data_IF_332231410221
#
_entry.id   IF_332231410221
#
_cell.length_a   1.000
_cell.length_b   1.000
_cell.length_c   1.000
_cell.angle_alpha   90.00
_cell.angle_beta   90.00
_cell.angle_gamma   90.00
#
_symmetry.space_group_name_H-M   'P 1'
#
loop_
_entity.id
_entity.type
_entity.pdbx_description
1 polymer ?
#
# COMPACT_ATOMS: atom_id res chain seq x y z
N UNK A 1 2.38 11.59 6.77
CA UNK A 1 3.24 10.76 5.53
C UNK A 1 2.85 10.45 4.27
N UNK A 2 3.61 11.07 3.19
CA UNK A 2 2.62 10.49 2.14
C UNK A 2 2.49 9.23 2.00
N UNK A 3 3.44 8.20 2.19
CA UNK A 3 2.88 6.73 2.60
C UNK A 3 1.53 6.21 3.24
N UNK A 4 0.88 7.11 4.42
CA UNK A 4 0.35 6.90 4.94
C UNK A 4 -1.11 7.47 4.14
N UNK A 5 -0.81 8.69 3.47
CA UNK A 5 -2.12 9.12 2.67
C UNK A 5 -2.01 7.94 1.39
N UNK A 6 -0.61 7.37 0.59
CA UNK A 6 -1.29 6.73 -0.56
C UNK A 6 -1.99 5.26 -0.01
N UNK A 7 -1.86 4.68 0.85
CA UNK A 7 -2.65 3.23 1.08
C UNK A 7 -4.20 3.62 1.82
N UNK A 8 -3.75 4.78 2.00
CA UNK A 8 -5.52 5.51 2.61
C UNK A 8 -6.48 5.75 1.29
N UNK A 9 -5.50 5.98 0.00
CA UNK A 9 -6.22 6.84 -1.13
C UNK A 9 -6.58 5.30 -1.82
N UNK A 10 -5.59 4.14 -1.65
CA UNK A 10 -5.70 2.94 -2.09
C UNK A 10 -6.96 2.23 -1.63
N UNK A 11 -6.92 2.22 -0.41
CA UNK A 11 -8.75 1.60 0.59
C UNK A 11 -9.69 2.11 -0.25
N UNK A 12 -9.55 3.64 -0.32
CA UNK A 12 -10.43 4.43 -0.93
C UNK A 12 -10.97 4.30 -2.44
N UNK A 13 -10.29 3.44 -3.06
CA UNK A 13 -10.37 3.27 -4.93
C UNK A 13 -9.64 4.21 -5.18
N UNK A 14 -8.99 5.09 -5.02
CA UNK A 14 -8.07 6.70 -5.73
C UNK A 14 -7.41 5.63 -6.75
N UNK A 15 -7.66 6.00 -7.81
CA UNK A 15 -6.57 5.36 -9.01
C UNK A 15 -6.39 6.62 -10.17
N UNK A 16 -6.45 7.43 -9.46
CA UNK A 16 -6.03 8.49 -10.79
C UNK A 16 -4.84 9.82 -9.34
N UNK A 17 -4.37 10.55 -10.98
CA UNK A 17 -2.54 11.30 -9.53
C UNK A 17 -3.55 11.95 -8.74
N UNK A 18 -4.83 12.99 -9.22
CA UNK A 18 -6.13 13.90 -8.63
C UNK A 18 -6.17 13.28 -7.34
N UNK A 19 -6.94 12.26 -7.23
CA UNK A 19 -7.45 11.37 -6.10
C UNK A 19 -6.56 10.80 -4.91
N UNK A 20 -5.17 10.60 -5.67
CA UNK A 20 -4.66 10.42 -4.58
C UNK A 20 -3.62 11.55 -3.88
N UNK A 21 -3.72 12.63 -4.37
CA UNK A 21 -3.78 13.71 -4.13
C UNK A 21 -4.63 14.71 -3.37
N UNK A 22 -5.76 14.02 -3.33
CA UNK A 22 -7.43 14.45 -2.03
C UNK A 22 -6.19 13.69 -0.53
N UNK A 23 -5.19 12.47 -0.67
CA UNK A 23 -4.80 11.56 0.28
C UNK A 23 -3.62 12.52 0.65
N UNK A 24 -2.79 13.32 0.57
CA UNK A 24 -1.79 13.64 0.38
C UNK A 24 -0.26 13.23 -0.36
N UNK A 25 -1.09 12.61 -1.33
CA UNK A 25 0.40 11.63 -1.72
C UNK A 25 0.74 12.49 -3.12
N UNK A 26 1.40 12.18 -3.60
CA UNK A 26 2.10 13.50 -4.78
C UNK A 26 2.83 11.84 -5.73
N UNK A 27 3.87 11.34 -5.08
CA UNK A 27 5.18 10.73 -6.07
C UNK A 27 4.78 9.85 -6.72
N UNK A 28 3.29 9.58 -7.20
CA UNK A 28 2.88 9.22 -8.50
C UNK A 28 3.27 9.31 -9.93
N UNK A 29 3.35 10.93 -9.82
CA UNK A 29 3.54 11.73 -11.13
C UNK A 29 4.38 11.33 -12.04
N UNK A 30 5.54 10.87 -12.14
CA UNK A 30 6.57 10.27 -12.98
C UNK A 30 5.86 9.21 -13.52
N UNK A 31 5.10 8.14 -13.04
CA UNK A 31 4.64 7.30 -13.55
C UNK A 31 2.94 7.65 -14.49
N UNK A 32 2.02 8.67 -14.16
CA UNK A 32 1.22 8.79 -14.53
C UNK A 32 0.99 10.43 -15.56
N UNK A 33 2.65 10.26 -16.59
CA UNK A 33 2.36 10.67 -17.50
C UNK A 33 1.66 10.82 -19.04
N UNK A 34 1.55 10.93 -19.94
CA UNK A 34 0.84 10.94 -20.62
C UNK A 34 1.40 9.76 -21.83
N UNK A 35 2.41 9.53 -22.15
CA UNK A 35 3.14 9.08 -22.70
C UNK A 35 3.33 7.72 -21.90
N UNK A 36 3.02 7.38 -20.82
CA UNK A 36 2.75 6.54 -19.81
C UNK A 36 1.37 5.39 -20.04
N UNK A 37 0.60 6.49 -19.90
CA UNK A 37 -1.21 6.48 -19.89
C UNK A 37 -1.15 6.12 -21.06
N UNK A 38 -0.75 6.36 -22.43
CA UNK A 38 -1.29 6.07 -23.84
C UNK A 38 -0.94 4.67 -23.78
N UNK A 39 0.53 4.34 -23.40
CA UNK A 39 1.29 3.07 -23.65
C UNK A 39 0.29 1.73 -23.36
N UNK A 40 -0.83 2.40 -22.28
CA UNK A 40 -1.82 1.55 -21.36
C UNK A 40 -2.96 1.87 -22.16
N UNK A 41 -3.32 2.68 -22.81
CA UNK A 41 -4.84 2.79 -23.43
C UNK A 41 -5.48 3.42 -22.14
N UNK A 42 -5.06 4.62 -21.47
CA UNK A 42 -5.23 5.17 -20.13
C UNK A 42 -5.09 6.64 -20.35
N UNK A 43 -5.95 7.36 -19.48
CA UNK A 43 -6.44 8.87 -19.72
C UNK A 43 -4.94 9.18 -18.74
N UNK A 44 -4.42 10.26 -19.58
CA UNK A 44 -3.01 11.19 -18.29
C UNK A 44 -3.79 11.15 -16.95
N UNK A 45 -2.80 10.67 -16.03
CA UNK A 45 -2.91 10.78 -14.45
C UNK A 45 -3.95 9.90 -14.22
N UNK A 46 -4.11 8.75 -15.32
CA UNK A 46 -5.38 7.65 -14.55
C UNK A 46 -4.06 6.00 -14.57
N UNK A 47 -4.04 5.69 -13.35
CA UNK A 47 -3.27 4.61 -13.08
C UNK A 47 -3.43 3.46 -13.63
N UNK A 48 -5.14 3.10 -14.06
CA UNK A 48 -5.70 2.24 -14.46
C UNK A 48 -6.39 1.07 -14.02
N UNK A 49 -7.26 0.45 -14.21
CA UNK A 49 -8.29 -0.43 -13.47
C UNK A 49 -7.50 -1.57 -12.66
N UNK A 50 -6.39 -1.99 -13.11
CA UNK A 50 -5.13 -3.08 -12.59
C UNK A 50 -4.55 -2.60 -11.39
N UNK A 51 -5.01 -1.47 -11.07
CA UNK A 51 -4.26 0.06 -10.02
C UNK A 51 -4.54 -0.29 -8.53
N UNK A 52 -3.80 -0.36 -7.29
CA UNK A 52 -4.36 -0.67 -6.22
C UNK A 52 -5.22 -0.33 -5.75
N UNK A 53 -5.57 1.02 -6.05
CA UNK A 53 -7.00 1.69 -5.04
C UNK A 53 -8.11 0.52 -6.10
N UNK A 54 -8.40 0.53 -7.72
CA UNK A 54 -9.29 0.16 -8.08
C UNK A 54 -9.01 -1.60 -7.77
N UNK A 55 -8.26 -2.43 -7.34
CA UNK A 55 -7.86 -3.79 -6.72
C UNK A 55 -8.98 -4.01 -5.75
N UNK A 56 -8.59 -2.76 -4.66
CA UNK A 56 -8.77 -3.23 -3.39
C UNK A 56 -10.33 -2.80 -3.01
N UNK A 57 -10.53 -1.43 -3.88
CA UNK A 57 -11.99 -0.94 -3.57
C UNK A 57 -13.60 -1.03 -4.84
N UNK A 58 -12.62 -1.60 -5.75
CA UNK A 58 -13.51 -1.72 -7.56
C UNK A 58 -12.89 -3.07 -7.75
N UNK A 59 -13.07 -4.01 -6.82
CA UNK A 59 -12.23 -4.95 -7.63
C UNK A 59 -13.08 -5.55 -8.85
N UNK A 60 -13.38 -5.95 -9.84
CA UNK A 60 -14.29 -6.26 -10.92
C UNK A 60 -14.64 -7.70 -11.16
N UNK A 61 -15.89 -8.08 -10.79
CA UNK A 61 -16.86 -9.10 -11.18
C UNK A 61 -17.49 -9.27 -12.44
N UNK A 62 -18.08 -10.32 -12.40
CA UNK A 62 -18.43 -10.77 -13.72
C UNK A 62 -20.08 -10.70 -13.73
N UNK A 63 -20.44 -10.10 -12.61
CA UNK A 63 -21.95 -9.50 -12.56
C UNK A 63 -21.91 -8.03 -12.50
N UNK A 64 -20.47 -6.92 -12.95
CA UNK A 64 -20.70 -5.84 -13.16
C UNK A 64 -20.84 -5.31 -11.85
N UNK A 65 -20.96 -5.79 -11.16
CA UNK A 65 -20.98 -4.42 -10.08
C UNK A 65 -19.90 -5.07 -9.10
N UNK A 66 -18.64 -3.52 -9.12
CA UNK A 66 -17.42 -3.88 -8.23
C UNK A 66 -17.49 -4.28 -6.84
N UNK A 67 -16.72 -4.83 -6.22
CA UNK A 67 -16.36 -5.64 -4.89
C UNK A 67 -15.05 -4.80 -4.26
N UNK A 68 -15.39 -4.58 -3.26
CA UNK A 68 -15.02 -3.83 -2.34
C UNK A 68 -14.21 -4.81 -1.24
N UNK A 69 -12.91 -5.22 -1.48
CA UNK A 69 -12.60 -5.88 -0.51
C UNK A 69 -12.30 -5.54 0.92
N UNK A 70 -12.24 -4.32 0.62
CA UNK A 70 -11.72 -4.03 2.19
C UNK A 70 -13.00 -3.68 3.30
N UNK A 71 -14.13 -3.40 2.88
CA UNK A 71 -15.49 -2.93 3.41
C UNK A 71 -16.15 -4.56 3.65
N UNK A 72 -15.68 -5.70 2.76
CA UNK A 72 -16.32 -7.17 3.15
C UNK A 72 -15.38 -8.23 3.87
N UNK A 73 -14.01 -7.72 4.18
CA UNK A 73 -13.44 -8.10 4.77
C UNK A 73 -13.18 -7.67 6.61
N UNK A 74 -13.58 -6.14 6.38
CA UNK A 74 -13.97 -5.59 7.40
C UNK A 74 -14.97 -6.13 8.79
N UNK A 75 -16.14 -6.16 7.77
CA UNK A 75 -17.83 -7.08 8.11
C UNK A 75 -17.20 -8.11 8.63
N UNK A 76 -16.47 -9.43 7.93
CA UNK A 76 -16.30 -10.43 8.17
C UNK A 76 -15.10 -10.69 9.33
N UNK A 77 -14.10 -10.16 10.02
CA UNK A 77 -13.48 -9.60 11.10
C UNK A 77 -14.44 -9.67 11.90
N UNK A 78 -15.31 -8.38 12.35
CA UNK A 78 -15.96 -8.06 13.02
C UNK A 78 -17.24 -9.21 13.46
N UNK A 79 -17.46 -9.85 12.60
CA UNK A 79 -18.11 -10.56 12.63
C UNK A 79 -17.95 -12.27 13.40
N UNK A 80 -17.19 -12.05 12.38
CA UNK A 80 -16.22 -14.06 12.22
C UNK A 80 -15.07 -14.18 12.45
N UNK A 81 -13.93 -13.67 13.55
CA UNK A 81 -12.72 -12.91 13.68
C UNK A 81 -11.78 -14.35 13.86
N UNK A 82 -12.31 -15.43 13.74
CA UNK A 82 -11.61 -16.88 13.91
C UNK A 82 -11.69 -17.29 12.80
N UNK A 83 -11.97 -16.24 11.33
CA UNK A 83 -11.64 -17.04 9.99
C UNK A 83 -10.65 -16.72 9.56
N UNK A 84 -10.14 -17.62 8.45
CA UNK A 84 -8.67 -17.93 7.98
C UNK A 84 -9.01 -17.41 6.56
N UNK A 85 -9.71 -16.64 6.47
CA UNK A 85 -9.86 -16.51 4.79
C UNK A 85 -10.38 -14.75 4.43
N UNK A 86 -9.81 -14.21 5.57
CA UNK A 86 -9.45 -12.60 5.32
C UNK A 86 -8.60 -12.11 4.58
N UNK A 87 -9.00 -12.21 3.49
CA UNK A 87 -7.77 -12.25 1.90
C UNK A 87 -7.95 -11.41 1.53
N UNK A 88 -6.60 -10.15 0.77
CA UNK A 88 -7.17 -9.06 -0.03
C UNK A 88 -6.43 -9.49 -0.90
N UNK A 89 -6.31 -9.29 -2.19
CA UNK A 89 -5.64 -9.43 -3.43
C UNK A 89 -5.36 -7.73 -3.92
N UNK A 90 -4.40 -7.61 -4.33
CA UNK A 90 -4.21 -6.50 -5.12
C UNK A 90 -4.13 -6.72 -6.76
N UNK A 91 -4.24 -8.03 -7.25
CA UNK A 91 -3.65 -8.49 -8.26
C UNK A 91 -5.31 -8.94 -9.12
N UNK A 92 -5.32 -8.36 -10.16
CA UNK A 92 -5.84 -8.73 -11.05
C UNK A 92 -5.75 -9.31 -12.61
N UNK A 93 -5.45 -10.46 -13.03
CA UNK A 93 -5.05 -11.21 -13.51
C UNK A 93 -5.26 -11.07 -15.16
N UNK A 94 -6.29 -10.58 -15.47
CA UNK A 94 -6.92 -9.59 -16.67
C UNK A 94 -6.19 -8.61 -17.26
N UNK A 95 -5.91 -7.97 -15.75
CA UNK A 95 -5.45 -5.99 -16.43
C UNK A 95 -4.15 -5.97 -16.03
N UNK A 96 -3.23 -6.93 -16.22
CA UNK A 96 -1.29 -7.73 -15.50
C UNK A 96 -1.29 -7.85 -16.98
N UNK A 97 -1.66 -8.80 -17.49
CA UNK A 97 -0.87 -9.11 -18.86
C UNK A 97 -0.43 -8.42 -19.96
N UNK A 98 0.48 -8.55 -20.66
CA UNK A 98 1.18 -7.83 -21.28
C UNK A 98 1.71 -8.83 -22.38
N UNK A 99 1.56 -8.55 -23.97
CA UNK A 99 1.99 -9.51 -25.01
C UNK A 99 0.99 -9.20 -26.16
N UNK A 100 1.15 -10.29 -27.32
CA UNK A 100 0.21 -9.97 -28.51
C UNK A 100 -0.73 -10.25 -28.20
N UNK A 101 -1.99 -9.23 -28.48
CA UNK A 101 -2.84 -10.03 -27.96
C UNK A 101 -3.51 -9.24 -26.70
N UNK A 102 -2.66 -8.54 -26.09
CA UNK A 102 -3.10 -8.26 -24.56
C UNK A 102 -2.70 -7.14 -24.46
N UNK A 103 -3.24 -6.23 -23.46
CA UNK A 103 -2.84 -5.31 -22.90
C UNK A 103 -3.31 -4.68 -21.64
N UNK A 104 -1.91 -4.78 -20.96
CA UNK A 104 -2.06 -4.11 -19.49
C UNK A 104 -2.82 -3.02 -19.37
N UNK A 105 -3.74 -3.00 -18.42
CA UNK A 105 -4.51 -2.10 -18.21
C UNK A 105 -4.09 -1.23 -16.55
N UNK A 106 -2.88 -0.81 -16.15
CA UNK A 106 -2.21 -0.09 -14.91
C UNK A 106 -0.58 0.40 -15.46
N UNK A 107 -0.65 1.58 -14.98
CA UNK A 107 0.73 2.09 -15.41
C UNK A 107 1.57 1.59 -14.71
N UNK A 108 1.74 0.80 -13.47
CA UNK A 108 2.56 0.06 -12.77
C UNK A 108 1.96 -1.44 -12.09
N UNK A 109 1.90 -2.47 -12.60
CA UNK A 109 1.21 -3.58 -11.65
C UNK A 109 1.79 -3.87 -10.40
N UNK A 110 0.77 -3.70 -9.64
CA UNK A 110 0.96 -3.86 -7.82
C UNK A 110 1.89 -4.88 -7.42
N UNK A 111 2.97 -4.35 -6.75
CA UNK A 111 4.08 -4.65 -5.94
C UNK A 111 3.92 -5.58 -5.09
N UNK A 112 2.96 -5.03 -3.98
CA UNK A 112 2.59 -5.45 -2.42
C UNK A 112 1.32 -5.73 -2.70
N UNK A 113 0.71 -5.58 -1.40
CA UNK A 113 -0.68 -5.81 -1.52
C UNK A 113 -1.73 -7.24 -1.13
N UNK A 114 -1.38 -8.22 -1.19
CA UNK A 114 -1.53 -9.43 -0.89
C UNK A 114 -1.46 -9.64 0.58
N UNK A 115 -2.61 -8.99 1.18
CA UNK A 115 -3.05 -9.30 2.43
C UNK A 115 -3.55 -10.59 3.15
N UNK A 116 -3.35 -10.64 4.05
CA UNK A 116 -4.01 -11.67 5.33
C UNK A 116 -4.40 -11.02 6.59
N UNK A 117 -5.39 -11.21 7.24
CA UNK A 117 -5.52 -10.30 8.36
C UNK A 117 -6.06 -11.86 9.35
N UNK A 118 -5.30 -11.94 10.25
CA UNK A 118 -5.22 -12.79 11.70
C UNK A 118 -6.23 -12.46 12.91
N UNK A 119 -7.12 -12.68 13.13
CA UNK A 119 -6.86 -12.34 14.89
C UNK A 119 -7.11 -13.78 15.84
N UNK A 120 -6.38 -13.21 16.51
CA UNK A 120 -5.71 -14.87 17.27
C UNK A 120 -5.69 -13.91 18.82
N UNK A 121 -6.50 -14.66 19.98
CA UNK A 121 -6.50 -13.74 21.19
C UNK A 121 -6.74 -12.40 21.11
N UNK A 122 -7.82 -12.03 20.77
CA UNK A 122 -7.96 -10.68 20.50
C UNK A 122 -6.92 -9.96 19.98
N UNK A 123 -5.74 -10.78 19.48
CA UNK A 123 -4.64 -9.75 18.88
C UNK A 123 -5.25 -9.68 16.90
N UNK A 124 -4.94 -8.55 16.62
CA UNK A 124 -4.55 -8.66 15.03
C UNK A 124 -3.71 -8.56 14.44
N UNK A 125 -3.30 -9.67 13.69
CA UNK A 125 -1.96 -9.54 13.04
C UNK A 125 -2.44 -9.19 11.00
N UNK A 126 -1.52 -8.30 10.76
CA UNK A 126 -1.62 -7.90 9.12
C UNK A 126 0.13 -9.09 8.53
N UNK A 127 -0.85 -9.92 7.69
CA UNK A 127 0.63 -10.41 6.63
C UNK A 127 0.60 -10.02 5.59
N UNK A 128 1.43 -9.25 5.37
CA UNK A 128 1.78 -8.60 3.68
C UNK A 128 2.71 -9.17 2.66
N UNK A 129 1.97 -9.45 1.65
CA UNK A 129 3.37 -10.25 0.47
C UNK A 129 3.51 -9.07 -0.52
N UNK A 130 4.56 -9.37 -1.01
CA UNK A 130 5.27 -8.19 -1.80
C UNK A 130 5.97 -9.13 -3.17
N UNK A 131 5.69 -9.22 -3.83
CA UNK A 131 6.53 -9.91 -5.85
C UNK A 131 7.59 -9.01 -5.81
N UNK A 132 7.64 -8.05 -5.72
CA UNK A 132 8.89 -6.99 -6.02
C UNK A 132 8.76 -5.80 -5.28
N UNK A 133 10.22 -5.89 -4.49
CA UNK A 133 10.78 -4.96 -2.82
C UNK A 133 11.99 -4.31 -3.91
N UNK A 134 11.93 -2.88 -3.71
CA UNK A 134 13.10 -2.13 -3.68
C UNK A 134 13.50 -1.59 -2.44
N UNK A 135 14.03 -2.12 -2.17
CA UNK A 135 14.64 -2.72 -0.68
C UNK A 135 15.33 -1.00 0.07
N UNK A 136 15.96 0.05 -0.42
CA UNK A 136 16.22 1.10 -0.22
C UNK A 136 14.96 2.16 -0.31
N UNK A 137 13.83 1.90 -0.89
CA UNK A 137 13.16 2.80 -1.43
C UNK A 137 11.69 2.18 -1.07
N UNK A 138 11.00 1.76 -1.52
CA UNK A 138 9.69 1.31 -1.73
C UNK A 138 9.58 0.23 -0.01
N UNK A 139 10.20 -0.42 0.19
CA UNK A 139 10.41 -1.30 0.85
C UNK A 139 9.96 -0.35 1.98
N UNK A 140 11.04 0.52 2.75
CA UNK A 140 10.18 1.73 4.02
C UNK A 140 9.09 1.81 3.68
N UNK A 141 8.50 2.82 2.91
CA UNK A 141 7.23 3.50 2.61
C UNK A 141 6.27 2.20 2.82
N UNK A 142 6.15 0.98 2.34
CA UNK A 142 5.83 -0.13 2.55
C UNK A 142 5.49 -0.64 3.72
N UNK A 143 6.45 -0.85 4.96
CA UNK A 143 6.03 -1.03 6.00
C UNK A 143 5.44 -0.07 6.96
N UNK A 144 5.60 1.42 6.12
CA UNK A 144 4.58 2.40 6.75
C UNK A 144 3.56 2.48 6.73
N UNK A 145 3.22 2.00 5.20
CA UNK A 145 1.74 2.04 4.74
C UNK A 145 1.13 0.70 6.09
N UNK A 146 1.27 -0.38 5.86
CA UNK A 146 0.81 -1.41 6.21
C UNK A 146 0.96 -1.53 7.67
N UNK A 147 1.60 -1.28 8.53
CA UNK A 147 1.66 -0.73 10.09
C UNK A 147 0.94 0.11 9.96
N UNK A 148 0.89 1.59 9.62
CA UNK A 148 -0.66 2.49 9.84
C UNK A 148 -2.00 1.69 9.47
N UNK A 149 -1.85 0.74 8.38
CA UNK A 149 -3.27 0.16 8.00
C UNK A 149 -3.62 -0.75 9.01
N UNK A 150 -2.98 -1.66 9.89
CA UNK A 150 -2.98 -2.29 10.90
C UNK A 150 -3.29 -1.83 12.05
N UNK A 151 -3.09 -0.57 12.27
CA UNK A 151 -3.54 0.76 13.68
C UNK A 151 -5.20 0.73 13.07
N UNK A 152 -5.17 1.01 11.91
CA UNK A 152 -6.70 1.59 11.88
C UNK A 152 -7.87 0.40 11.71
N UNK A 153 -7.33 -0.72 10.84
CA UNK A 153 -8.19 -2.01 11.20
C UNK A 153 -8.18 -2.44 12.66
N UNK A 154 -7.41 -2.73 12.91
CA UNK A 154 -7.18 -2.84 14.74
C UNK A 154 -8.47 -2.07 15.47
N UNK A 155 -8.51 -0.68 15.32
CA UNK A 155 -9.46 0.43 15.61
C UNK A 155 -10.63 0.20 15.42
N UNK A 156 -10.80 0.15 14.25
CA UNK A 156 -12.22 -0.25 13.00
C UNK A 156 -12.94 -1.27 13.72
N UNK A 157 -11.91 -2.51 14.00
CA UNK A 157 -12.33 -3.72 14.57
C UNK A 157 -12.50 -4.14 16.07
N UNK A 158 -12.01 -3.24 16.55
CA UNK A 158 -11.77 -3.38 18.47
C UNK A 158 -10.98 -4.64 18.77
N UNK A 159 -10.07 -4.80 17.64
CA UNK A 159 -8.77 -5.51 18.39
C UNK A 159 -7.49 -4.97 18.98
N UNK A 160 -6.63 -5.88 19.56
CA UNK A 160 -5.12 -4.97 19.97
C UNK A 160 -4.76 -5.07 18.40
N UNK A 161 -3.80 -4.34 18.56
CA UNK A 161 -2.81 -4.61 16.81
C UNK A 161 -2.06 -5.54 17.50
N UNK A 162 -0.96 -6.21 16.95
CA UNK A 162 -0.04 -7.37 17.04
C UNK A 162 1.22 -6.69 16.48
N UNK A 163 1.14 -7.76 15.47
CA UNK A 163 2.37 -7.67 14.76
C UNK A 163 1.97 -7.85 12.77
N UNK A 164 2.93 -6.87 12.37
CA UNK A 164 3.29 -6.65 10.79
C UNK A 164 4.13 -7.78 10.42
N UNK A 165 3.54 -8.38 9.77
CA UNK A 165 4.74 -9.70 8.95
C UNK A 165 4.82 -9.15 7.54
N UNK A 166 5.88 -9.11 7.19
CA UNK A 166 6.00 -8.36 5.83
C UNK A 166 7.45 -9.72 4.75
N UNK A 167 6.48 -10.55 3.93
CA UNK A 167 7.33 -11.29 2.80
C UNK A 167 7.32 -10.56 1.56
N UNK A 168 8.55 -10.87 0.99
CA UNK A 168 9.32 -10.12 -0.05
C UNK A 168 9.73 -11.42 -1.13
N UNK A 169 9.12 -11.97 -2.24
CA UNK A 169 9.65 -12.56 -3.39
C UNK A 169 11.27 -12.07 -3.72
N UNK A 170 11.22 -10.98 -4.13
CA UNK A 170 12.39 -10.11 -4.81
C UNK A 170 12.53 -9.44 -4.21
N UNK A 171 13.48 -9.64 -3.16
CA UNK A 171 14.25 -8.46 -2.66
C UNK A 171 15.32 -8.00 -3.16
N UNK A 172 15.79 -6.36 -3.85
CA UNK A 172 16.57 -6.41 -4.53
C UNK A 172 17.16 -4.36 -4.29
N UNK A 173 17.93 -4.37 -5.24
CA UNK A 173 18.67 -2.85 -4.84
C UNK A 173 19.11 -2.82 -6.83
N UNK A 174 18.91 -1.70 -6.55
CA UNK A 174 19.28 -1.36 -7.66
C UNK A 174 21.04 -0.54 -8.30
N UNK A 175 20.88 -0.75 -9.74
CA UNK A 175 22.82 -0.75 -9.48
C UNK A 175 22.84 0.38 -9.30
N UNK A 176 22.44 1.80 -9.89
CA UNK A 176 22.88 3.03 -9.21
C UNK A 176 22.11 3.39 -7.92
N UNK A 177 21.85 2.97 -6.82
CA UNK A 177 21.31 2.72 -5.36
C UNK A 177 22.55 2.06 -4.79
N UNK A 178 23.31 1.58 -5.08
CA UNK A 178 24.13 0.94 -4.42
C UNK A 178 25.40 1.72 -3.51
N UNK A 179 25.82 2.96 -4.10
CA UNK A 179 26.77 3.96 -3.43
C UNK A 179 25.96 4.18 -2.44
N UNK A 180 24.30 5.00 -2.26
CA UNK A 180 23.51 5.48 -1.64
C UNK A 180 23.62 4.23 -0.03
N UNK A 181 23.36 2.95 -0.78
CA UNK A 181 22.91 1.98 0.18
C UNK A 181 24.51 1.81 1.03
N UNK A 182 25.27 1.99 0.96
CA UNK A 182 26.65 1.92 1.29
C UNK A 182 27.00 3.02 2.21
N UNK A 183 26.51 3.77 1.73
CA UNK A 183 26.80 5.24 2.95
C UNK A 183 25.64 5.37 4.26
N UNK A 184 24.47 4.80 3.83
CA UNK A 184 23.39 4.46 4.59
C UNK A 184 23.80 3.44 5.49
N UNK A 185 24.76 2.48 5.26
CA UNK A 185 24.59 0.92 6.03
C UNK A 185 26.34 1.47 6.48
N UNK A 186 26.36 2.72 6.95
CA UNK A 186 27.78 3.48 8.02
C UNK A 186 27.22 3.84 8.71
N UNK A 187 25.79 4.05 8.99
CA UNK A 187 24.97 4.98 10.27
C UNK A 187 24.71 3.72 10.79
N UNK A 188 24.84 3.95 12.68
CA UNK A 188 24.87 3.51 13.58
C UNK A 188 22.88 3.30 13.67
N UNK A 189 22.32 2.11 14.09
CA UNK A 189 20.85 2.08 13.88
C UNK A 189 20.40 2.92 15.51
N UNK A 190 19.27 3.71 15.45
CA UNK A 190 18.78 4.65 16.40
C UNK A 190 17.37 3.98 17.27
N UNK A 191 16.72 4.22 17.78
CA UNK A 191 15.70 3.67 18.59
C UNK A 191 14.77 3.74 17.36
N UNK A 192 13.98 2.74 17.03
CA UNK A 192 12.63 2.95 16.23
C UNK A 192 11.43 4.17 16.85
N UNK A 193 10.98 4.81 16.15
CA UNK A 193 9.79 5.77 16.31
C UNK A 193 8.34 5.15 16.67
N UNK A 194 7.57 5.69 17.50
CA UNK A 194 6.51 5.53 18.01
C UNK A 194 5.24 6.03 17.20
N UNK A 195 4.41 5.27 16.52
CA UNK A 195 3.27 5.76 15.82
C UNK A 195 1.56 4.90 16.38
N UNK A 196 1.14 6.66 16.37
CA UNK A 196 -0.01 6.39 17.57
C UNK A 196 -1.16 6.61 16.51
N UNK A 197 -2.47 6.37 16.85
CA UNK A 197 -3.76 7.17 16.22
C UNK A 197 -3.70 8.35 16.97
N UNK A 198 -4.37 8.97 16.59
CA UNK A 198 -5.10 10.74 17.31
C UNK A 198 -6.29 10.45 17.17
N UNK A 199 -6.88 10.24 16.09
CA UNK A 199 -8.39 10.03 16.14
C UNK A 199 -8.80 8.53 15.74
N UNK A 200 -9.93 8.66 15.85
CA UNK A 200 -10.88 7.20 16.21
C UNK A 200 -12.11 7.36 15.35
N UNK A 201 -12.05 6.14 14.41
CA UNK A 201 -13.60 6.45 13.58
C UNK A 201 -14.06 5.08 13.51
N UNK A 202 -15.46 5.48 12.95
CA UNK A 202 -16.40 3.96 12.81
C UNK A 202 -16.14 3.31 12.10
N UNK A 203 -15.62 4.07 11.03
CA UNK A 203 -15.40 3.34 9.39
C UNK A 203 -13.67 3.65 9.06
N UNK A 204 -13.22 2.71 8.47
CA UNK A 204 -11.46 2.53 8.25
C UNK A 204 -11.33 4.06 6.92
N UNK A 205 -12.64 4.05 5.84
CA UNK A 205 -12.30 4.67 4.89
C UNK A 205 -12.69 6.65 5.28
N UNK A 206 -12.70 6.77 6.52
CA UNK A 206 -12.42 7.75 7.13
C UNK A 206 -11.34 8.55 7.25
N UNK A 207 -10.66 7.14 7.58
CA UNK A 207 -8.69 7.87 8.11
C UNK A 207 -8.34 8.47 6.69
N UNK A 208 -7.30 9.60 7.50
CA UNK A 208 -6.84 10.35 6.55
C UNK A 208 -5.49 10.33 7.18
N UNK A 209 -4.05 10.75 6.56
CA UNK A 209 -2.66 10.75 7.26
C UNK A 209 -2.07 11.29 8.19
N UNK A 210 -3.30 12.57 8.63
CA UNK A 210 -3.18 13.73 10.17
C UNK A 210 -3.82 12.39 10.90
N UNK A 211 -4.58 11.50 10.83
CA UNK A 211 -5.09 10.72 11.98
C UNK A 211 -3.99 10.05 12.78
N UNK A 212 -2.75 10.13 12.29
CA UNK A 212 -1.73 9.10 12.69
C UNK A 212 -0.66 10.62 13.02
N UNK A 213 -0.11 9.47 14.48
CA UNK A 213 1.10 10.51 15.24
C UNK A 213 2.37 9.74 14.90
N UNK A 214 3.44 10.65 14.95
CA UNK A 214 4.82 9.84 15.07
C UNK A 214 5.55 10.42 16.12
N UNK A 215 5.86 9.71 17.34
CA UNK A 215 6.62 10.26 18.45
C UNK A 215 8.05 9.78 17.96
N UNK A 216 9.26 9.68 19.02
CA UNK A 216 9.94 9.65 19.22
C UNK A 216 10.99 9.63 17.39
N UNK A 217 10.62 10.19 16.47
CA UNK A 217 11.70 10.40 15.02
C UNK A 217 12.40 11.24 15.46
N UNK A 218 13.76 10.35 15.60
CA UNK A 218 15.22 11.27 15.57
C UNK A 218 15.64 10.21 14.63
N UNK A 219 15.43 10.56 13.45
CA UNK A 219 16.65 9.70 12.46
C UNK A 219 17.44 10.75 11.64
N UNK A 220 18.64 9.52 11.40
CA UNK A 220 19.74 10.57 10.80
C UNK A 220 19.52 11.46 9.48
N UNK A 221 20.32 12.31 9.09
CA UNK A 221 19.79 13.57 8.27
C UNK A 221 19.28 12.48 6.63
N UNK A 222 18.43 13.18 5.91
CA UNK A 222 18.22 12.43 4.44
C UNK A 222 19.29 12.38 3.98
N UNK A 223 19.08 10.89 3.11
CA UNK A 223 20.07 10.63 2.04
C UNK A 223 19.29 11.32 0.65
N UNK A 224 19.42 12.39 0.14
CA UNK A 224 18.11 13.35 -0.70
C UNK A 224 18.95 12.38 -2.43
N UNK A 225 17.97 12.45 -2.89
CA UNK A 225 18.37 11.88 -4.71
C UNK A 225 18.36 10.58 -4.68
N UNK A 226 17.98 10.05 -3.82
CA UNK A 226 17.94 8.03 -4.28
C UNK A 226 16.82 8.03 -5.09
N UNK A 227 17.41 7.35 -6.41
CA UNK A 227 17.09 6.52 -7.78
C UNK A 227 15.88 5.71 -7.58
N UNK A 228 15.29 6.11 -8.42
CA UNK A 228 14.00 5.39 -8.78
C UNK A 228 13.44 5.37 -9.92
N UNK A 229 13.33 3.79 -10.14
CA UNK A 229 12.90 3.04 -11.75
C UNK A 229 11.23 3.51 -12.07
N UNK A 230 11.49 4.11 -13.19
CA UNK A 230 10.63 5.16 -13.76
C UNK A 230 10.36 3.66 -14.96
#
# INVERSE_FOLDING_TARGET
TQAVGEILGFINGARTLEQLAEFGCFWWAPWGTEAKCKKRGLATGDLGPGSYGAAFHDFPTSEGKPHNQFKDIIEQIKEKPHLRTHFITPWIPQYMARGKGKQQKVVVCPCHGWIHLRVLNGKLTLHMFQRSGDVPVGVPANMIQYAALLLAIAQVTGFEPYEYVHTISDAHIYVDQISRVKEMLKREDRVFPTMTLKNKHQDIFQYRHTDFELSDYDPHPGIWDFPVAI
#
